data_IF_255658869683
#
_entry.id   IF_255658869683
#
_cell.length_a   1.000
_cell.length_b   1.000
_cell.length_c   1.000
_cell.angle_alpha   90.00
_cell.angle_beta   90.00
_cell.angle_gamma   90.00
#
_symmetry.space_group_name_H-M   'P 1'
#
loop_
_entity.id
_entity.type
_entity.pdbx_description
1 polymer ?
#
# COMPACT_ATOMS: atom_id res chain seq x y z
N UNK A 1 -16.22 -55.52 9.07
CA UNK A 1 -14.91 -54.72 9.27
C UNK A 1 -14.28 -53.48 8.11
N UNK A 2 -14.52 -52.56 7.92
CA UNK A 2 -14.46 -51.93 6.85
C UNK A 2 -13.62 -50.92 7.24
N UNK A 3 -12.37 -50.43 6.97
CA UNK A 3 -11.59 -49.61 7.32
C UNK A 3 -11.52 -48.65 6.50
N UNK A 4 -11.51 -46.86 6.53
CA UNK A 4 -12.05 -46.05 5.90
C UNK A 4 -11.09 -45.27 4.84
N UNK A 5 -11.51 -45.53 3.39
CA UNK A 5 -11.20 -44.88 2.61
C UNK A 5 -10.65 -42.74 2.90
N UNK A 6 -11.67 -42.53 3.44
CA UNK A 6 -11.94 -41.34 3.86
C UNK A 6 -10.67 -41.17 4.72
N UNK A 7 -10.22 -41.51 5.65
CA UNK A 7 -8.61 -41.29 6.00
C UNK A 7 -7.53 -40.73 5.11
N UNK A 8 -7.64 -41.49 4.16
CA UNK A 8 -6.21 -41.50 3.36
C UNK A 8 -7.23 -39.83 2.30
N UNK A 9 -8.30 -39.88 2.31
CA UNK A 9 -8.63 -38.52 1.49
C UNK A 9 -8.49 -37.03 1.70
N UNK A 10 -8.68 -37.48 3.43
CA UNK A 10 -8.54 -36.27 4.21
C UNK A 10 -7.44 -35.50 4.17
N UNK A 11 -6.22 -36.97 4.44
CA UNK A 11 -4.87 -36.56 4.54
C UNK A 11 -4.36 -35.95 3.34
N UNK A 12 -4.76 -36.29 2.25
CA UNK A 12 -4.43 -36.17 0.85
C UNK A 12 -4.95 -34.71 0.40
N UNK A 13 -6.11 -34.16 0.74
CA UNK A 13 -6.56 -32.75 0.99
C UNK A 13 -5.75 -32.22 2.14
N UNK A 14 -5.21 -32.45 2.91
CA UNK A 14 -4.51 -31.43 3.98
C UNK A 14 -3.10 -31.34 3.42
N UNK A 15 -2.60 -32.23 2.59
CA UNK A 15 -1.25 -31.95 2.16
C UNK A 15 -1.59 -31.44 1.18
N UNK A 16 -2.34 -30.63 0.26
CA UNK A 16 -2.36 -29.94 -0.54
C UNK A 16 -2.21 -28.42 -0.27
N UNK A 17 -3.44 -28.77 1.06
CA UNK A 17 -3.28 -26.92 1.37
C UNK A 17 -1.69 -26.41 2.10
N UNK A 18 -0.94 -27.68 2.50
CA UNK A 18 0.24 -27.12 3.19
C UNK A 18 1.38 -26.95 1.74
N UNK A 19 1.16 -27.01 0.59
CA UNK A 19 2.31 -26.71 -0.52
C UNK A 19 1.75 -25.82 -1.08
N UNK A 20 0.24 -24.74 -0.61
CA UNK A 20 -0.01 -23.61 -1.39
C UNK A 20 1.24 -22.25 -1.27
N UNK A 21 1.84 -22.31 -1.66
CA UNK A 21 2.86 -20.60 -1.57
C UNK A 21 1.40 -19.44 -1.02
N UNK A 22 1.82 -19.47 0.66
CA UNK A 22 1.69 -18.28 0.82
C UNK A 22 1.22 -18.07 0.06
N UNK A 23 0.62 -16.54 -0.59
CA UNK A 23 0.38 -15.83 -1.61
C UNK A 23 1.46 -14.54 -1.28
N UNK A 24 2.91 -14.58 -1.50
CA UNK A 24 3.85 -13.94 -1.39
C UNK A 24 3.10 -12.88 -2.54
N UNK A 25 2.62 -11.90 -1.77
CA UNK A 25 2.15 -11.07 -3.19
C UNK A 25 3.76 -10.34 -3.39
N UNK A 26 4.36 -10.90 -4.19
CA UNK A 26 6.17 -10.46 -4.74
C UNK A 26 5.68 -9.22 -5.20
N UNK A 27 5.91 -8.59 -4.49
CA UNK A 27 6.47 -6.88 -5.46
C UNK A 27 7.16 -7.11 -6.42
N UNK A 28 6.51 -7.70 -7.59
CA UNK A 28 7.33 -7.61 -9.42
C UNK A 28 7.60 -6.58 -8.67
N UNK A 29 9.13 -6.15 -8.89
CA UNK A 29 9.80 -4.63 -9.51
C UNK A 29 9.22 -3.92 -10.10
N UNK A 30 8.78 -2.74 -9.68
CA UNK A 30 8.25 -2.44 -11.00
C UNK A 30 9.12 -2.28 -12.37
N UNK A 31 8.44 -2.55 -13.62
CA UNK A 31 9.02 -2.74 -14.57
C UNK A 31 10.28 -1.49 -14.68
N UNK A 32 11.16 -1.40 -14.62
CA UNK A 32 11.79 -0.16 -14.84
C UNK A 32 12.13 -0.23 -16.51
N UNK A 33 11.11 0.04 -17.04
CA UNK A 33 10.49 0.30 -18.66
C UNK A 33 9.37 1.07 -18.99
N UNK A 34 9.68 2.10 -18.97
CA UNK A 34 9.00 2.93 -19.84
C UNK A 34 10.42 3.85 -20.01
N UNK A 35 11.18 3.79 -20.92
CA UNK A 35 11.56 4.52 -22.36
C UNK A 35 10.93 5.01 -23.11
N UNK A 36 9.58 5.90 -22.87
CA UNK A 36 8.37 5.68 -23.66
C UNK A 36 7.78 7.05 -22.93
N UNK A 37 7.41 7.64 -24.16
CA UNK A 37 6.66 8.80 -24.68
C UNK A 37 6.37 10.30 -23.55
N UNK A 38 7.26 10.23 -21.85
CA UNK A 38 7.96 10.87 -20.88
C UNK A 38 8.86 11.18 -20.79
N UNK A 39 10.07 10.01 -20.89
CA UNK A 39 11.20 10.23 -20.99
C UNK A 39 11.87 11.24 -20.35
N UNK A 40 11.71 12.54 -21.50
CA UNK A 40 12.36 13.88 -21.78
C UNK A 40 11.46 14.64 -20.40
N UNK A 41 10.03 14.72 -20.39
CA UNK A 41 9.66 15.46 -19.05
C UNK A 41 10.60 14.67 -17.62
N UNK A 42 9.72 13.50 -17.35
CA UNK A 42 10.62 13.03 -16.19
C UNK A 42 12.12 13.70 -16.04
N UNK A 43 13.16 13.76 -17.16
CA UNK A 43 14.35 13.81 -16.55
C UNK A 43 14.27 15.21 -16.48
N UNK A 44 13.27 16.55 -17.05
CA UNK A 44 13.25 17.66 -16.46
C UNK A 44 13.20 17.84 -15.20
N UNK A 45 11.75 16.91 -15.00
CA UNK A 45 11.11 16.87 -13.40
C UNK A 45 12.40 15.97 -12.36
N UNK A 46 12.98 15.47 -12.78
CA UNK A 46 14.05 14.96 -11.41
C UNK A 46 15.38 16.48 -11.56
N UNK A 47 15.62 17.09 -12.38
CA UNK A 47 16.42 18.25 -12.18
C UNK A 47 15.29 19.39 -11.18
N UNK A 48 14.34 19.74 -11.44
CA UNK A 48 13.37 20.42 -10.87
C UNK A 48 13.58 19.84 -9.40
N UNK A 49 12.95 18.29 -9.11
CA UNK A 49 13.19 17.96 -7.99
C UNK A 49 14.35 18.20 -6.92
N UNK A 50 15.40 18.12 -7.88
CA UNK A 50 16.52 18.34 -7.08
C UNK A 50 17.15 19.55 -6.89
N UNK A 51 16.58 20.46 -7.18
CA UNK A 51 16.57 22.31 -7.27
C UNK A 51 16.01 22.36 -5.84
N UNK A 52 14.26 22.22 -5.83
CA UNK A 52 13.38 21.90 -4.76
C UNK A 52 13.83 21.36 -3.61
N UNK A 53 14.41 20.29 -3.41
CA UNK A 53 15.15 19.60 -2.41
C UNK A 53 16.45 20.09 -1.60
N UNK A 54 17.04 21.22 -2.80
CA UNK A 54 18.04 21.78 -2.18
C UNK A 54 17.84 23.15 -1.83
N UNK A 55 16.56 23.73 -1.87
CA UNK A 55 15.84 25.51 -1.74
C UNK A 55 15.19 25.03 -0.52
N UNK A 56 14.18 24.00 -0.56
CA UNK A 56 13.63 23.87 0.39
C UNK A 56 14.33 22.65 1.50
N UNK A 57 15.65 22.49 1.55
CA UNK A 57 16.50 21.56 2.40
C UNK A 57 15.37 19.95 3.11
N UNK A 58 14.94 19.83 1.76
CA UNK A 58 14.02 18.49 2.29
C UNK A 58 15.46 17.25 2.20
N UNK A 59 15.17 16.32 3.02
CA UNK A 59 16.55 15.50 3.50
C UNK A 59 15.98 14.26 2.63
N UNK A 60 15.34 14.11 1.82
CA UNK A 60 14.93 13.36 1.33
C UNK A 60 12.91 12.43 0.73
N UNK A 61 12.91 11.99 -0.35
CA UNK A 61 11.56 11.69 -0.69
C UNK A 61 11.59 10.63 -1.31
N UNK A 62 10.56 10.14 -1.84
CA UNK A 62 10.05 9.39 -3.24
C UNK A 62 9.27 9.50 -3.82
N UNK A 63 9.03 9.53 -4.90
CA UNK A 63 7.80 9.99 -5.76
C UNK A 63 7.70 8.97 -7.02
N UNK A 64 6.55 8.56 -7.42
CA UNK A 64 5.99 7.83 -8.53
C UNK A 64 5.20 8.63 -9.03
N UNK A 65 4.98 8.17 -10.43
CA UNK A 65 3.87 8.13 -11.75
C UNK A 65 3.14 7.38 -12.34
N UNK A 66 1.93 6.92 -12.22
CA UNK A 66 1.50 6.08 -13.04
C UNK A 66 0.26 6.78 -14.29
N UNK A 67 0.52 6.60 -15.23
CA UNK A 67 -0.46 7.36 -16.18
C UNK A 67 -0.23 6.06 -17.90
N UNK A 68 -1.92 5.16 -17.81
CA UNK A 68 -2.11 4.51 -18.85
C UNK A 68 -0.95 2.91 -18.39
N UNK A 69 -0.37 2.50 -19.32
CA UNK A 69 0.52 1.50 -19.11
C UNK A 69 1.64 2.24 -18.22
N UNK A 70 2.39 3.28 -18.35
CA UNK A 70 3.49 3.92 -17.76
C UNK A 70 3.72 3.84 -16.51
N UNK A 71 4.66 3.43 -15.70
CA UNK A 71 4.77 3.91 -14.81
C UNK A 71 6.00 4.12 -14.46
N UNK A 72 6.77 4.87 -13.14
CA UNK A 72 7.98 5.43 -12.97
C UNK A 72 8.04 5.61 -11.49
N UNK A 73 8.76 5.47 -10.71
CA UNK A 73 9.52 5.85 -9.37
C UNK A 73 11.01 5.49 -8.89
N UNK A 74 11.28 6.76 -7.76
CA UNK A 74 12.49 7.20 -7.66
C UNK A 74 12.34 7.68 -6.45
N UNK A 75 13.70 7.33 -5.25
CA UNK A 75 13.97 8.21 -4.66
C UNK A 75 14.90 8.92 -4.58
N UNK A 76 14.95 9.81 -3.44
CA UNK A 76 16.12 10.88 -3.31
C UNK A 76 16.56 11.38 -2.32
N UNK A 77 17.99 11.35 -2.22
CA UNK A 77 17.88 11.93 -0.94
C UNK A 77 18.48 10.50 0.35
N UNK A 78 17.68 10.90 1.83
CA UNK A 78 17.82 9.90 2.69
C UNK A 78 16.71 9.74 3.43
N UNK A 79 16.38 8.38 3.42
CA UNK A 79 15.12 8.09 4.43
C UNK A 79 15.09 7.94 5.61
N UNK A 80 16.29 8.01 6.13
CA UNK A 80 17.05 8.12 7.62
C UNK A 80 18.46 9.08 7.44
N UNK A 81 17.70 10.09 7.99
CA UNK A 81 19.52 11.08 7.48
C UNK A 81 20.12 10.71 8.68
N UNK A 82 19.93 10.19 10.26
CA UNK A 82 20.58 9.67 11.13
C UNK A 82 21.90 8.70 10.67
N UNK A 83 20.86 7.43 10.25
CA UNK A 83 21.32 6.41 9.63
C UNK A 83 22.11 6.30 8.83
N UNK A 84 22.04 7.56 7.87
CA UNK A 84 22.23 7.97 6.38
C UNK A 84 21.65 6.80 5.81
N UNK A 85 20.38 6.43 5.43
CA UNK A 85 19.82 5.44 4.81
C UNK A 85 19.25 6.10 3.50
N UNK A 86 20.02 5.27 2.32
CA UNK A 86 19.25 5.88 1.43
C UNK A 86 17.61 6.34 0.81
N UNK A 87 16.92 6.77 0.64
CA UNK A 87 15.73 6.85 -0.09
C UNK A 87 15.62 6.07 -1.47
N UNK A 88 14.50 4.97 -1.46
CA UNK A 88 14.09 4.48 -2.68
C UNK A 88 12.58 4.24 -2.82
N UNK A 89 12.40 4.17 -4.05
CA UNK A 89 10.59 4.02 -4.44
C UNK A 89 9.87 3.34 -3.12
N UNK A 90 10.89 2.27 -2.66
CA UNK A 90 9.99 1.53 -1.56
C UNK A 90 9.97 1.46 -0.40
N UNK A 91 11.29 2.99 -0.21
CA UNK A 91 10.86 3.37 1.17
C UNK A 91 10.12 3.38 2.02
N UNK A 92 9.76 2.99 3.33
CA UNK A 92 8.58 3.31 4.05
C UNK A 92 8.72 4.80 4.88
N UNK A 93 7.54 4.82 4.44
CA UNK A 93 7.21 6.70 5.16
C UNK A 93 6.13 6.35 6.36
N UNK A 94 6.23 7.36 7.45
CA UNK A 94 4.78 7.73 8.27
C UNK A 94 3.66 8.50 7.40
N UNK A 95 2.61 7.56 7.02
CA UNK A 95 1.42 8.42 6.41
C UNK A 95 0.72 9.19 6.96
N UNK A 96 0.61 9.59 8.24
CA UNK A 96 -0.12 10.12 8.68
C UNK A 96 -1.53 10.47 8.55
N UNK A 97 -1.96 11.76 8.01
CA UNK A 97 -3.49 11.74 7.39
C UNK A 97 -3.75 11.22 6.10
N UNK A 98 -2.75 10.22 4.94
CA UNK A 98 -2.78 10.02 4.12
C UNK A 98 -3.55 8.36 4.40
N UNK A 99 -3.67 8.33 5.69
CA UNK A 99 -3.61 6.99 5.88
C UNK A 99 -5.65 7.21 5.86
N UNK A 100 -6.54 8.40 6.15
CA UNK A 100 -7.65 8.38 6.34
C UNK A 100 -8.63 7.89 4.81
N UNK A 101 -8.24 7.92 4.08
CA UNK A 101 -8.93 7.51 2.75
C UNK A 101 -9.45 5.92 2.63
N UNK A 102 -7.93 5.09 3.25
CA UNK A 102 -7.98 3.37 3.45
C UNK A 102 -9.20 3.59 4.67
N UNK A 103 -8.80 4.53 5.72
CA UNK A 103 -9.85 3.90 6.85
C UNK A 103 -11.42 4.07 6.28
N UNK A 104 -11.88 5.24 5.42
CA UNK A 104 -12.77 5.72 4.69
C UNK A 104 -13.22 4.52 4.18
N UNK A 105 -12.53 3.85 3.11
CA UNK A 105 -12.72 2.67 2.06
C UNK A 105 -13.37 1.50 3.12
N UNK A 106 -12.04 0.82 4.50
CA UNK A 106 -12.39 0.06 4.96
C UNK A 106 -14.18 0.18 5.63
N UNK A 107 -14.44 0.88 6.04
CA UNK A 107 -15.72 2.08 6.71
C UNK A 107 -16.82 1.44 5.70
N UNK A 108 -17.02 1.99 4.42
CA UNK A 108 -17.80 2.05 3.41
C UNK A 108 -17.75 0.37 2.69
N UNK A 109 -16.91 -0.52 2.94
CA UNK A 109 -17.27 -2.09 2.65
C UNK A 109 -17.78 -2.26 4.01
N UNK A 110 -18.01 -1.98 4.86
CA UNK A 110 -18.63 -2.57 5.92
C UNK A 110 -20.28 -1.64 5.63
N UNK A 111 -20.14 -0.93 5.36
CA UNK A 111 -21.64 -0.02 5.16
C UNK A 111 -22.38 -1.27 3.82
N UNK A 112 -21.60 -1.34 2.85
CA UNK A 112 -22.27 -2.43 1.88
C UNK A 112 -22.80 -3.52 2.07
N UNK A 113 -21.63 -4.18 3.28
CA UNK A 113 -22.39 -5.09 3.87
C UNK A 113 -23.77 -5.04 4.87
N UNK A 114 -23.70 -4.31 4.89
CA UNK A 114 -25.32 -4.00 5.71
C UNK A 114 -24.83 -3.81 7.44
N UNK A 115 -23.26 -3.79 7.58
CA UNK A 115 -22.34 -3.81 9.21
C UNK A 115 -22.45 -2.70 10.01
N UNK A 116 -22.69 -1.57 8.88
CA UNK A 116 -22.40 0.15 9.58
C UNK A 116 -23.46 0.56 8.61
N UNK A 117 -24.29 1.52 9.29
CA UNK A 117 -25.15 2.60 9.08
C UNK A 117 -24.72 3.74 8.93
N UNK A 118 -24.02 4.18 7.96
CA UNK A 118 -23.54 5.83 7.49
C UNK A 118 -24.40 6.66 8.20
N UNK A 119 -25.66 6.64 8.18
CA UNK A 119 -26.76 7.87 8.77
C UNK A 119 -26.93 7.46 10.56
N UNK A 120 -26.61 5.80 10.81
CA UNK A 120 -26.96 6.14 12.36
C UNK A 120 -26.40 7.21 13.04
N UNK A 121 -26.12 7.60 14.16
CA UNK A 121 -25.95 8.36 15.09
C UNK A 121 -24.78 7.63 15.60
N UNK A 122 -23.52 8.36 15.42
CA UNK A 122 -21.93 7.68 16.14
C UNK A 122 -22.46 6.56 17.45
N UNK A 123 -23.09 7.50 18.27
CA UNK A 123 -23.25 6.83 19.58
C UNK A 123 -23.81 5.23 19.52
N UNK A 124 -24.28 4.60 18.07
CA UNK A 124 -24.52 3.52 17.89
C UNK A 124 -23.52 2.55 17.90
N UNK A 125 -22.24 3.02 17.33
CA UNK A 125 -21.11 2.47 17.38
C UNK A 125 -20.19 2.73 18.77
N UNK A 126 -20.00 3.72 19.17
CA UNK A 126 -19.12 4.14 20.36
C UNK A 126 -20.34 4.78 21.07
N UNK A 127 -20.88 3.86 22.52
CA UNK A 127 -21.96 4.50 22.83
C UNK A 127 -21.27 5.82 24.13
N UNK A 128 -20.25 5.93 24.57
CA UNK A 128 -19.90 6.86 25.17
C UNK A 128 -19.48 8.08 24.09
N UNK A 129 -19.18 8.02 23.32
CA UNK A 129 -19.02 9.62 22.50
C UNK A 129 -20.29 10.33 22.87
N UNK A 130 -20.30 11.65 23.05
CA UNK A 130 -20.60 12.96 23.58
C UNK A 130 -21.76 13.76 23.47
N UNK A 131 -23.25 13.49 23.22
CA UNK A 131 -23.97 14.40 22.39
C UNK A 131 -23.90 15.52 22.17
N UNK A 132 -23.82 15.90 20.81
CA UNK A 132 -23.61 17.73 20.52
C UNK A 132 -24.69 18.33 21.40
N UNK A 133 -24.50 19.67 22.56
CA UNK A 133 -25.40 19.78 23.26
C UNK A 133 -26.56 20.90 22.07
#
# INVERSE_FOLDING_TARGET
>A
MKRPAYLLIIALLCFQLLLSPANAFTLQPIPAQAAGKYADKIKAFEDFVRQQMATERVPGLSIGFIKDDFMWAKGYGYADLENKIPAKAESAYRLASVTKPMTALAVLQLAEKGKINLDAEVQTYVPYFPKKP
#
